data_IF_004264624141
#
_entry.id   IF_004264624141
#
_cell.length_a   1.000
_cell.length_b   1.000
_cell.length_c   1.000
_cell.angle_alpha   90.00
_cell.angle_beta   90.00
_cell.angle_gamma   90.00
#
_symmetry.space_group_name_H-M   'P 1'
#
loop_
_entity.id
_entity.type
_entity.pdbx_description
1 polymer ?
#
# COMPACT_ATOMS: atom_id res chain seq x y z
N UNK A 1 -10.09 8.94 -2.63
CA UNK A 1 -9.96 7.60 -3.87
C UNK A 1 -8.45 7.77 -3.58
N UNK A 2 -8.17 6.39 -2.57
CA UNK A 2 -6.89 6.22 -2.23
C UNK A 2 -5.54 5.80 -3.28
N UNK A 3 -4.54 5.63 -2.91
CA UNK A 3 -3.33 5.28 -3.73
C UNK A 3 -3.03 3.80 -4.11
N UNK A 4 -4.60 3.01 -3.91
CA UNK A 4 -4.34 1.64 -3.92
C UNK A 4 -5.50 1.39 -4.94
N UNK A 5 -5.15 1.04 -6.52
CA UNK A 5 -6.81 0.61 -7.28
C UNK A 5 -7.54 -0.38 -6.87
N UNK A 6 -6.82 -1.25 -6.13
CA UNK A 6 -7.58 -2.35 -5.39
C UNK A 6 -8.68 -2.15 -3.89
N UNK A 7 -7.85 -0.82 -3.18
CA UNK A 7 -8.37 -0.70 -1.96
C UNK A 7 -7.43 -1.28 -1.27
N UNK A 8 -6.52 -2.03 -1.43
CA UNK A 8 -5.67 -2.93 -0.88
C UNK A 8 -5.03 -2.09 0.86
N UNK A 9 -5.44 -0.79 0.79
CA UNK A 9 -4.39 -0.34 1.78
C UNK A 9 -5.72 0.48 3.19
N UNK A 10 -5.09 0.40 4.21
CA UNK A 10 -6.26 1.06 5.62
C UNK A 10 -5.53 1.52 6.60
N UNK A 11 -5.80 2.76 6.73
CA UNK A 11 -4.87 2.90 7.62
C UNK A 11 -5.57 2.42 9.34
N UNK A 12 -4.86 1.83 10.18
CA UNK A 12 -4.87 1.31 11.22
C UNK A 12 -4.15 2.40 12.40
N UNK A 13 -4.91 3.63 13.06
CA UNK A 13 -4.08 4.28 14.30
C UNK A 13 -3.30 5.08 13.42
N UNK A 14 -1.57 4.50 13.80
CA UNK A 14 -0.30 5.63 13.06
C UNK A 14 0.23 4.80 12.26
N UNK A 15 -0.37 3.11 11.56
CA UNK A 15 0.22 1.94 10.89
C UNK A 15 -0.59 2.00 9.55
N UNK A 16 -0.22 1.67 8.34
CA UNK A 16 -1.14 1.21 6.90
C UNK A 16 -1.16 -0.19 7.60
N UNK A 17 -2.38 -1.45 7.34
CA UNK A 17 -2.41 -2.70 6.69
C UNK A 17 -2.91 -2.76 5.46
N UNK A 18 -2.06 -3.80 4.77
CA UNK A 18 -2.15 -4.10 3.37
C UNK A 18 -3.44 -5.73 3.51
N UNK A 19 -4.22 -5.71 2.60
CA UNK A 19 -5.13 -6.56 2.45
C UNK A 19 -4.32 -7.64 1.33
N UNK A 20 -3.56 -8.45 1.70
CA UNK A 20 -2.76 -9.42 0.60
C UNK A 20 -4.13 -10.17 0.17
N UNK A 21 -5.29 -9.99 0.12
CA UNK A 21 -6.28 -10.91 -0.46
C UNK A 21 -6.09 -10.23 -2.13
N UNK A 22 -6.35 -9.13 -2.15
CA UNK A 22 -6.76 -8.03 -2.76
C UNK A 22 -5.43 -7.49 -3.41
N UNK A 23 -4.36 -7.39 -2.66
CA UNK A 23 -3.45 -6.91 -3.50
C UNK A 23 -2.71 -7.72 -4.61
N UNK A 24 -2.41 -6.63 -5.53
CA UNK A 24 -2.19 -7.25 -6.72
C UNK A 24 -0.37 -6.96 -7.29
N UNK A 25 0.31 -6.13 -5.88
CA UNK A 25 1.60 -6.14 -6.12
C UNK A 25 1.99 -5.14 -7.23
N UNK A 26 1.32 -3.94 -7.53
CA UNK A 26 1.57 -3.06 -9.02
C UNK A 26 2.12 -2.16 -8.59
N UNK A 27 2.92 -2.34 -6.73
CA UNK A 27 4.33 -1.39 -6.52
C UNK A 27 3.69 0.62 -6.70
N UNK A 28 2.51 0.86 -6.72
CA UNK A 28 2.12 2.35 -6.47
C UNK A 28 2.28 2.94 -5.37
N UNK A 29 1.81 2.31 -4.15
CA UNK A 29 1.74 2.89 -2.53
C UNK A 29 3.32 2.79 -2.73
N UNK A 30 4.28 1.74 -3.05
CA UNK A 30 5.84 1.53 -2.60
C UNK A 30 6.75 3.15 -3.57
N UNK A 31 6.06 3.26 -4.60
CA UNK A 31 6.89 4.31 -5.41
C UNK A 31 6.06 5.47 -5.64
N UNK A 32 5.16 6.12 -4.61
CA UNK A 32 4.68 7.10 -4.08
C UNK A 32 5.24 8.02 -2.76
N UNK A 33 5.35 6.86 -2.31
CA UNK A 33 5.50 6.83 -0.52
C UNK A 33 6.56 8.28 -0.66
N UNK A 34 6.61 9.40 0.30
CA UNK A 34 7.96 10.07 0.42
C UNK A 34 8.68 10.00 1.16
N UNK A 35 8.41 8.78 2.17
CA UNK A 35 9.20 8.32 3.45
C UNK A 35 9.69 6.69 3.46
N UNK A 36 9.29 6.65 2.08
CA UNK A 36 9.94 4.97 2.01
C UNK A 36 8.97 3.95 3.20
N UNK A 37 7.72 4.30 3.71
CA UNK A 37 6.93 3.24 4.77
C UNK A 37 6.90 1.91 4.00
N UNK A 38 6.88 1.76 2.36
CA UNK A 38 5.90 0.61 1.61
C UNK A 38 7.04 0.60 1.04
N UNK A 39 7.17 -1.19 1.08
CA UNK A 39 8.21 -1.54 0.19
C UNK A 39 7.93 -3.01 -0.64
N UNK A 40 7.58 -2.82 -1.71
CA UNK A 40 7.41 -3.96 -2.42
C UNK A 40 8.77 -5.01 -3.06
N UNK A 41 8.58 -5.89 -2.18
CA UNK A 41 9.21 -7.31 -2.62
C UNK A 41 9.10 -8.10 -3.49
N UNK A 42 10.04 -8.16 -4.56
CA UNK A 42 9.87 -8.34 -6.01
C UNK A 42 10.34 -10.37 -5.93
#
# INVERSE_FOLDING_TARGET
MGVCPKGALELVETWIEVDESICIVCGICDRICPVGAIEVMK
#
